data_IF_165709975304
#
_entry.id   IF_165709975304
#
_cell.length_a   1.000
_cell.length_b   1.000
_cell.length_c   1.000
_cell.angle_alpha   90.00
_cell.angle_beta   90.00
_cell.angle_gamma   90.00
#
_symmetry.space_group_name_H-M   'P 1'
#
loop_
_entity.id
_entity.type
_entity.pdbx_description
1 polymer ?
#
# COMPACT_ATOMS: atom_id res chain seq x y z
N UNK A 1 13.07 -8.73 6.34
CA UNK A 1 12.03 -9.39 5.36
C UNK A 1 12.78 -10.27 4.33
N UNK A 2 13.88 -10.43 3.69
CA UNK A 2 15.25 -11.42 3.46
C UNK A 2 15.23 -12.39 4.41
N UNK A 3 15.78 -12.64 5.67
CA UNK A 3 16.19 -12.99 6.56
C UNK A 3 14.67 -13.65 7.42
N UNK A 4 13.88 -13.65 6.84
CA UNK A 4 12.52 -13.87 7.70
C UNK A 4 11.62 -14.26 6.79
N UNK A 5 11.86 -14.32 5.28
CA UNK A 5 10.44 -14.81 4.48
C UNK A 5 10.21 -15.71 5.20
N UNK A 6 10.74 -16.57 4.99
CA UNK A 6 9.87 -18.19 4.81
C UNK A 6 9.33 -18.73 6.81
N UNK A 7 9.28 -17.43 7.57
CA UNK A 7 8.79 -17.84 9.00
C UNK A 7 7.62 -17.34 9.34
N UNK A 8 6.76 -16.12 8.45
CA UNK A 8 5.64 -16.10 8.85
C UNK A 8 4.29 -16.62 8.34
N UNK A 9 4.18 -17.64 7.83
CA UNK A 9 3.45 -18.82 8.16
C UNK A 9 3.19 -19.34 9.53
N UNK A 10 4.19 -19.72 10.23
CA UNK A 10 3.97 -20.00 11.49
C UNK A 10 3.32 -19.00 12.28
N UNK A 11 3.93 -17.65 11.80
CA UNK A 11 3.20 -16.17 12.98
C UNK A 11 1.50 -16.31 12.75
N UNK A 12 1.11 -16.84 11.23
CA UNK A 12 0.09 -16.24 10.72
C UNK A 12 -1.56 -17.49 11.66
N UNK A 13 -0.15 -18.91 11.35
CA UNK A 13 -0.88 -20.02 11.97
C UNK A 13 -1.53 -20.04 13.78
N UNK A 14 0.12 -19.50 14.03
CA UNK A 14 -0.30 -18.69 15.65
C UNK A 14 -1.42 -17.56 15.98
N UNK A 15 -1.62 -16.91 15.02
CA UNK A 15 -1.96 -15.96 14.96
C UNK A 15 -3.83 -16.30 15.25
N UNK A 16 -4.22 -16.76 13.85
CA UNK A 16 -5.15 -17.81 13.60
C UNK A 16 -6.02 -18.76 14.90
N UNK A 17 -4.97 -19.28 15.53
CA UNK A 17 -4.85 -20.23 16.62
C UNK A 17 -5.41 -19.88 17.99
N UNK A 18 -5.05 -17.92 18.78
CA UNK A 18 -4.90 -17.35 19.11
C UNK A 18 -6.69 -16.10 19.07
N UNK A 19 -6.60 -16.53 17.57
CA UNK A 19 -8.22 -15.21 17.47
C UNK A 19 -7.43 -14.15 16.99
N UNK A 20 -6.07 -13.40 17.26
CA UNK A 20 -5.58 -12.23 17.08
C UNK A 20 -5.69 -12.15 15.19
N UNK A 21 -6.00 -11.18 14.82
CA UNK A 21 -6.07 -10.64 13.52
C UNK A 21 -4.45 -10.31 12.72
N UNK A 22 -4.13 -11.24 12.28
CA UNK A 22 -2.99 -10.75 11.87
C UNK A 22 -2.84 -10.84 10.23
N UNK A 23 -2.00 -9.89 9.65
CA UNK A 23 -1.42 -9.92 8.07
C UNK A 23 -0.52 -9.65 7.94
N UNK A 24 -0.22 -10.21 6.58
CA UNK A 24 1.15 -10.78 5.93
C UNK A 24 2.12 -9.28 5.11
N UNK A 25 2.59 -8.35 5.57
CA UNK A 25 2.83 -7.48 4.37
C UNK A 25 4.11 -7.33 4.08
N UNK A 26 4.99 -7.63 3.22
CA UNK A 26 5.82 -8.03 2.10
C UNK A 26 6.73 -6.51 1.45
N UNK A 27 6.63 -5.95 1.55
CA UNK A 27 6.58 -4.40 1.45
C UNK A 27 7.85 -4.10 1.76
N UNK A 28 8.73 -3.44 1.13
CA UNK A 28 10.01 -2.79 1.93
C UNK A 28 9.82 -1.35 1.22
N UNK A 29 9.74 -0.12 1.52
CA UNK A 29 10.42 1.04 1.26
C UNK A 29 11.77 1.73 1.47
N UNK A 30 12.27 2.19 0.75
CA UNK A 30 13.50 3.42 1.30
C UNK A 30 13.31 4.21 2.93
N UNK A 31 14.25 4.50 3.38
CA UNK A 31 14.34 5.33 4.39
C UNK A 31 14.00 6.36 4.60
N UNK A 32 13.38 7.11 5.48
CA UNK A 32 12.77 8.46 5.23
C UNK A 32 13.55 9.41 5.09
N UNK A 33 14.99 9.33 5.24
CA UNK A 33 15.86 9.76 4.78
C UNK A 33 16.64 9.85 3.69
N UNK A 34 15.81 9.01 2.45
CA UNK A 34 16.19 8.62 1.41
C UNK A 34 17.19 8.17 1.19
N UNK A 35 17.63 7.01 2.16
CA UNK A 35 19.09 6.23 2.29
C UNK A 35 18.58 5.09 1.83
N UNK A 36 19.00 4.09 0.75
CA UNK A 36 18.07 2.83 0.02
C UNK A 36 18.51 1.81 0.32
N UNK A 37 20.40 1.64 1.71
CA UNK A 37 20.52 0.79 2.24
C UNK A 37 20.00 -0.22 2.83
N UNK A 38 18.63 -0.41 3.37
CA UNK A 38 17.88 -1.16 3.79
C UNK A 38 17.17 -1.85 2.86
N UNK A 39 17.35 -1.63 1.45
CA UNK A 39 16.19 -2.05 0.14
C UNK A 39 17.23 -3.76 -0.74
N UNK A 40 18.50 -3.53 0.32
CA UNK A 40 19.19 -5.13 0.36
C UNK A 40 18.18 -5.89 0.56
N UNK A 41 17.19 -5.86 1.42
CA UNK A 41 16.38 -6.87 2.27
C UNK A 41 15.56 -6.38 1.74
N UNK A 42 14.81 -6.27 0.66
CA UNK A 42 13.85 -5.95 -0.32
C UNK A 42 13.59 -7.80 -0.90
N UNK A 43 12.34 -7.74 -1.11
CA UNK A 43 11.90 -9.12 -1.58
C UNK A 43 12.12 -9.05 -3.34
N UNK A 44 12.56 -9.74 -3.72
CA UNK A 44 12.82 -9.76 -5.55
C UNK A 44 11.22 -10.28 -5.78
N UNK A 45 10.96 -10.25 -7.24
CA UNK A 45 9.59 -9.91 -7.54
C UNK A 45 9.27 -12.27 -7.51
N UNK A 46 9.85 -12.66 -7.58
CA UNK A 46 9.98 -14.27 -7.61
C UNK A 46 9.47 -14.52 -5.82
N UNK A 47 10.49 -13.88 -4.93
CA UNK A 47 9.71 -13.81 -3.22
C UNK A 47 8.29 -13.55 -3.26
N UNK A 48 8.26 -12.17 -3.71
CA UNK A 48 7.04 -11.59 -3.81
C UNK A 48 5.48 -12.45 -4.17
N UNK A 49 5.90 -13.15 -5.59
CA UNK A 49 4.88 -13.63 -6.26
C UNK A 49 4.40 -14.93 -5.22
N UNK A 50 5.37 -15.55 -4.64
CA UNK A 50 5.21 -17.01 -3.29
C UNK A 50 4.29 -16.07 -2.34
N UNK A 51 4.65 -14.98 -1.91
CA UNK A 51 4.25 -14.62 -0.65
C UNK A 51 2.33 -14.21 -1.20
N UNK A 52 2.46 -13.64 -2.29
CA UNK A 52 0.58 -13.02 -2.96
C UNK A 52 0.13 -14.55 -2.34
N UNK A 53 0.45 -15.25 -3.60
CA UNK A 53 0.30 -16.88 -3.85
C UNK A 53 -0.10 -17.37 -2.31
N UNK A 54 0.84 -17.36 -1.36
CA UNK A 54 0.22 -17.78 -0.11
C UNK A 54 -0.67 -17.26 0.74
N UNK A 55 -0.95 -15.91 0.76
CA UNK A 55 -2.08 -15.34 1.07
C UNK A 55 -2.93 -15.27 0.41
N UNK A 56 -3.39 -15.87 -0.84
CA UNK A 56 -4.44 -16.08 -1.80
C UNK A 56 -4.89 -17.18 -1.53
N UNK A 57 -4.16 -18.29 -0.64
CA UNK A 57 -4.44 -19.73 -0.72
C UNK A 57 -4.70 -20.28 0.93
N UNK A 58 -4.50 -18.73 2.04
CA UNK A 58 -4.87 -19.22 2.95
C UNK A 58 -6.14 -18.12 3.55
N UNK A 59 -5.95 -17.12 2.60
CA UNK A 59 -7.36 -16.06 3.07
C UNK A 59 -8.96 -16.59 2.34
N UNK A 60 -9.39 -17.41 2.97
CA UNK A 60 -10.82 -17.65 2.81
C UNK A 60 -11.90 -16.62 2.74
N UNK A 61 -11.87 -15.33 3.13
CA UNK A 61 -12.29 -14.34 2.97
C UNK A 61 -11.94 -13.78 1.52
N UNK A 62 -10.85 -13.53 1.28
CA UNK A 62 -9.97 -12.74 -0.36
C UNK A 62 -10.72 -13.65 -0.96
N UNK A 63 -10.41 -14.95 -0.85
CA UNK A 63 -11.22 -15.97 -2.00
C UNK A 63 -12.35 -15.77 -2.25
N UNK A 64 -13.29 -15.71 -1.01
CA UNK A 64 -14.52 -15.32 -1.62
C UNK A 64 -14.74 -14.27 -2.22
N UNK A 65 -14.52 -12.95 -1.96
CA UNK A 65 -14.25 -11.68 -2.69
C UNK A 65 -14.14 -11.66 -3.93
N UNK A 66 -12.83 -12.64 -4.69
CA UNK A 66 -12.78 -12.63 -5.62
C UNK A 66 -13.70 -13.46 -6.59
N UNK A 67 -14.28 -14.61 -5.94
CA UNK A 67 -14.95 -15.65 -6.84
C UNK A 67 -16.28 -14.79 -7.27
N UNK A 68 -16.54 -13.50 -6.67
CA UNK A 68 -17.88 -12.93 -6.41
C UNK A 68 -17.98 -12.50 -8.19
N UNK A 69 -19.54 -12.36 -8.39
CA UNK A 69 -19.58 -12.40 -9.92
C UNK A 69 -19.43 -10.89 -10.29
N UNK A 70 -19.60 -9.80 -9.72
CA UNK A 70 -19.26 -8.61 -10.17
C UNK A 70 -17.99 -8.01 -9.77
N UNK A 71 -17.11 -8.74 -9.08
CA UNK A 71 -15.41 -8.17 -8.81
C UNK A 71 -14.95 -7.12 -10.19
N UNK A 72 -15.11 -7.97 -11.37
CA UNK A 72 -14.43 -6.61 -12.47
C UNK A 72 -15.27 -5.42 -12.45
N UNK A 73 -16.61 -5.33 -12.42
CA UNK A 73 -16.91 -4.17 -12.52
C UNK A 73 -16.69 -3.51 -10.82
N UNK A 74 -17.08 -3.94 -9.85
CA UNK A 74 -16.91 -3.50 -8.68
C UNK A 74 -15.10 -2.73 -8.19
N UNK A 75 -14.02 -3.45 -8.81
CA UNK A 75 -12.64 -2.95 -8.64
C UNK A 75 -11.99 -2.10 -9.45
N UNK A 76 -13.19 -1.65 -10.89
CA UNK A 76 -13.52 -1.05 -11.63
C UNK A 76 -13.51 0.56 -11.30
N UNK A 77 -15.05 -0.07 -10.14
CA UNK A 77 -15.73 1.33 -9.94
C UNK A 77 -14.60 2.05 -8.68
N UNK A 78 -14.61 1.47 -8.04
CA UNK A 78 -13.60 1.35 -6.88
C UNK A 78 -12.03 2.10 -7.25
N UNK A 79 -11.52 2.14 -8.12
CA UNK A 79 -10.77 2.85 -8.59
C UNK A 79 -10.57 3.76 -9.67
N UNK A 80 -11.96 4.21 -10.17
CA UNK A 80 -11.98 5.40 -11.28
C UNK A 80 -12.68 6.78 -10.32
N UNK A 81 -12.06 7.24 -9.69
CA UNK A 81 -12.29 8.78 -8.91
C UNK A 81 -11.00 9.39 -9.58
N UNK A 82 -11.19 10.56 -10.17
CA UNK A 82 -10.34 10.75 -10.40
C UNK A 82 -9.74 12.37 -9.09
N UNK A 83 -11.22 12.51 -8.53
CA UNK A 83 -11.47 13.67 -7.59
C UNK A 83 -11.38 12.66 -6.14
N UNK A 84 -10.76 11.35 -6.20
CA UNK A 84 -11.04 11.02 -5.65
C UNK A 84 -9.40 11.29 -4.24
N UNK A 85 -9.34 10.87 -2.68
CA UNK A 85 -8.36 10.92 -2.04
C UNK A 85 -7.50 10.12 -2.14
N UNK A 86 -5.93 10.24 -1.99
CA UNK A 86 -5.01 9.37 -2.05
C UNK A 86 -4.93 8.59 -0.76
N UNK A 87 -4.58 9.04 0.08
CA UNK A 87 -4.78 8.25 1.56
C UNK A 87 -5.00 9.35 2.94
N UNK A 88 -5.64 9.66 4.07
CA UNK A 88 -5.91 9.84 4.73
C UNK A 88 -4.76 10.82 5.39
N UNK A 89 -3.59 11.08 5.17
CA UNK A 89 -2.51 12.23 5.58
C UNK A 89 -3.47 13.68 5.42
N UNK A 90 -3.07 13.99 6.40
CA UNK A 90 -3.76 16.22 6.46
C UNK A 90 -5.28 15.62 6.37
N UNK A 91 -6.01 15.12 6.82
CA UNK A 91 -7.55 14.61 6.38
C UNK A 91 -7.63 13.89 7.77
N UNK A 92 -7.36 12.62 7.85
CA UNK A 92 -7.94 11.98 9.24
C UNK A 92 -6.45 11.50 9.93
N UNK A 93 -5.62 11.72 9.36
CA UNK A 93 -3.85 11.41 10.11
C UNK A 93 -2.82 12.38 10.01
N UNK A 94 -1.92 12.29 11.16
CA UNK A 94 -1.13 12.99 11.31
C UNK A 94 -0.23 12.25 12.40
N UNK A 95 1.30 12.53 12.42
CA UNK A 95 2.17 11.73 13.15
C UNK A 95 3.18 12.66 14.30
N UNK A 96 3.03 12.22 15.32
CA UNK A 96 4.22 13.13 16.35
C UNK A 96 5.33 12.28 16.65
N UNK A 97 6.65 12.59 17.55
CA UNK A 97 7.22 12.34 17.86
C UNK A 97 7.88 12.89 19.07
N UNK A 98 8.88 12.53 19.86
CA UNK A 98 8.89 13.51 21.26
C UNK A 98 9.75 14.73 21.41
N UNK A 99 10.43 15.28 20.26
CA UNK A 99 10.76 16.22 19.59
C UNK A 99 9.89 17.23 19.35
N UNK A 100 8.63 16.97 19.29
CA UNK A 100 7.67 18.05 19.10
C UNK A 100 7.05 18.02 17.52
N UNK A 101 8.24 17.22 17.05
CA UNK A 101 8.43 17.37 15.44
C UNK A 101 6.70 16.81 14.89
N UNK A 102 5.86 17.44 14.21
CA UNK A 102 4.85 16.40 13.27
C UNK A 102 5.14 16.48 11.67
N UNK A 103 4.48 14.81 11.71
CA UNK A 103 4.76 15.00 9.98
C UNK A 103 3.75 13.64 9.76
N UNK A 104 3.83 13.57 8.48
CA UNK A 104 2.10 13.00 7.90
C UNK A 104 2.21 11.68 7.94
N UNK A 105 2.88 11.14 8.11
CA UNK A 105 2.43 9.43 8.52
C UNK A 105 4.08 8.42 9.21
N UNK A 106 4.00 7.61 9.81
CA UNK A 106 4.68 6.93 10.30
C UNK A 106 6.56 6.75 9.11
N UNK A 107 6.28 6.62 7.96
CA UNK A 107 7.14 6.49 6.96
C UNK A 107 7.99 6.94 6.25
N UNK A 108 7.34 9.10 6.72
CA UNK A 108 7.41 10.02 5.86
C UNK A 108 8.42 11.59 6.79
N UNK A 109 9.17 11.10 7.72
CA UNK A 109 9.34 11.56 8.59
C UNK A 109 9.97 13.02 9.25
N UNK A 110 11.28 12.81 7.81
CA UNK A 110 11.70 14.16 7.20
C UNK A 110 11.00 15.06 6.80
N UNK A 111 9.59 14.81 6.45
CA UNK A 111 8.36 15.78 5.89
C UNK A 111 7.81 17.03 7.06
N UNK A 112 9.01 17.33 7.46
CA UNK A 112 8.26 17.88 8.83
C UNK A 112 7.11 19.24 8.45
N UNK A 113 6.08 18.69 9.08
CA UNK A 113 4.83 19.45 8.81
C UNK A 113 4.80 21.13 9.78
N UNK A 114 5.28 20.75 11.18
CA UNK A 114 5.61 21.55 12.26
C UNK A 114 6.03 21.40 13.18
N UNK A 115 6.45 22.22 14.37
CA UNK A 115 6.90 21.84 15.53
C UNK A 115 6.06 22.04 16.76
N UNK A 116 5.59 21.22 17.83
CA UNK A 116 4.77 21.55 18.82
C UNK A 116 5.07 22.11 19.94
N UNK A 117 6.14 22.81 19.83
CA UNK A 117 7.01 23.94 20.67
C UNK A 117 7.14 25.29 20.65
N UNK A 118 6.55 25.01 19.03
CA UNK A 118 6.52 26.56 18.85
C UNK A 118 4.89 26.89 17.88
N UNK A 119 4.66 25.64 17.90
CA UNK A 119 2.76 25.87 17.10
C UNK A 119 1.81 25.13 18.20
N UNK A 120 0.91 25.39 18.26
CA UNK A 120 -0.50 24.31 18.49
C UNK A 120 -0.48 23.48 17.41
N UNK A 121 -1.32 21.93 17.87
CA UNK A 121 -1.54 21.06 17.00
C UNK A 121 -2.45 21.47 16.20
N UNK A 122 -3.63 22.31 16.42
CA UNK A 122 -4.45 23.06 16.20
C UNK A 122 -3.93 23.74 14.53
N UNK A 123 -3.17 24.96 15.12
CA UNK A 123 -2.60 25.67 14.04
C UNK A 123 -1.60 24.65 12.96
N UNK A 124 -0.63 23.96 12.86
CA UNK A 124 -0.17 23.44 12.34
C UNK A 124 -1.28 22.48 11.45
N UNK A 125 -2.11 21.97 11.92
CA UNK A 125 -3.50 21.21 11.09
C UNK A 125 -3.85 22.07 10.07
N UNK A 126 -4.73 23.22 10.62
CA UNK A 126 -5.22 24.07 9.46
C UNK A 126 -4.22 24.82 8.43
N UNK A 127 -3.07 25.42 9.12
CA UNK A 127 -2.82 26.26 8.78
C UNK A 127 -1.06 26.06 8.26
N UNK A 128 -0.79 24.76 8.34
CA UNK A 128 0.96 24.37 7.68
C UNK A 128 0.46 24.28 6.20
N UNK A 129 1.10 24.78 5.30
CA UNK A 129 1.29 24.77 3.68
C UNK A 129 2.14 23.34 3.60
N UNK A 130 2.95 22.26 4.42
CA UNK A 130 3.08 21.38 4.17
C UNK A 130 1.98 20.52 4.05
N UNK A 131 1.48 20.84 5.47
CA UNK A 131 -0.04 19.74 5.88
C UNK A 131 -1.09 20.19 4.67
N UNK A 132 -1.40 21.59 4.81
CA UNK A 132 -2.79 21.92 3.48
C UNK A 132 -2.31 21.20 2.11
N UNK A 133 -0.76 21.13 2.03
CA UNK A 133 -0.62 20.71 0.47
C UNK A 133 -0.60 19.28 0.25
N UNK A 134 -0.36 18.42 0.86
CA UNK A 134 -0.51 17.19 1.40
C UNK A 134 -2.30 16.52 1.06
N UNK A 135 -3.12 17.34 2.03
CA UNK A 135 -4.38 16.57 1.93
C UNK A 135 -5.55 17.28 0.92
N UNK A 136 -4.35 18.00 -0.22
CA UNK A 136 -5.08 18.33 -1.32
C UNK A 136 -4.68 17.57 -2.48
N UNK A 137 -3.71 16.62 -2.57
CA UNK A 137 -3.18 16.10 -3.27
C UNK A 137 -4.79 15.34 -3.79
N UNK A 138 -4.80 14.86 -4.64
CA UNK A 138 -5.73 13.91 -5.58
C UNK A 138 -5.65 12.61 -6.67
N UNK A 139 -6.13 11.87 -6.35
CA UNK A 139 -5.62 10.42 -7.89
C UNK A 139 -5.42 11.29 -9.08
N UNK A 140 -6.34 12.50 -9.80
CA UNK A 140 -5.75 12.69 -10.99
C UNK A 140 -4.02 13.83 -10.60
N UNK A 141 -3.81 13.95 -9.58
CA UNK A 141 -2.80 14.33 -9.84
C UNK A 141 -1.52 13.31 -10.33
N UNK A 142 -1.70 12.03 -10.38
CA UNK A 142 -0.72 11.00 -10.62
C UNK A 142 -1.15 10.87 -12.40
N UNK A 143 -0.96 11.04 -13.38
CA UNK A 143 -1.41 11.53 -14.25
C UNK A 143 -1.07 9.40 -15.02
N UNK A 144 -0.31 9.07 -14.91
CA UNK A 144 0.45 8.18 -15.20
C UNK A 144 -0.55 7.01 -14.30
N UNK A 145 -0.83 7.13 -12.94
CA UNK A 145 -1.56 6.03 -12.38
C UNK A 145 -3.56 6.27 -13.32
N UNK A 146 -3.74 7.36 -13.46
CA UNK A 146 -5.26 7.80 -13.93
C UNK A 146 -5.47 6.50 -14.96
N UNK A 147 -4.89 6.26 -15.61
CA UNK A 147 -5.12 5.37 -17.22
C UNK A 147 -4.28 3.86 -16.89
N UNK A 148 -3.92 3.79 -15.65
CA UNK A 148 -3.39 2.43 -15.28
C UNK A 148 -4.34 1.31 -14.99
N UNK A 149 -4.04 0.06 -15.75
CA UNK A 149 -5.23 -0.86 -15.90
C UNK A 149 -4.24 -1.80 -14.35
N UNK A 150 -3.49 -1.31 -13.74
CA UNK A 150 -3.26 -2.17 -12.74
C UNK A 150 -3.61 -1.85 -11.51
N UNK A 151 -3.84 -0.42 -11.15
CA UNK A 151 -4.80 0.19 -10.44
C UNK A 151 -5.29 -0.47 -9.40
N UNK A 152 -6.28 -1.01 -9.86
CA UNK A 152 -7.21 -2.06 -8.84
C UNK A 152 -6.29 -2.74 -7.61
N UNK A 153 -4.86 -3.27 -8.41
CA UNK A 153 -4.34 -4.38 -7.67
C UNK A 153 -3.11 -3.24 -6.50
N UNK A 154 -3.11 -2.36 -6.92
CA UNK A 154 -1.99 -0.87 -6.55
C UNK A 154 -2.19 -0.22 -5.18
N UNK A 155 -1.55 -0.56 -4.39
CA UNK A 155 -1.77 0.45 -3.14
C UNK A 155 -0.62 1.74 -2.96
N UNK A 156 -1.44 2.40 -4.26
CA UNK A 156 -0.71 3.73 -4.24
C UNK A 156 0.13 4.48 -2.97
N UNK A 157 1.14 4.55 -2.69
CA UNK A 157 1.55 5.59 -1.83
C UNK A 157 2.45 6.29 -1.71
N UNK A 158 2.27 7.81 -1.46
CA UNK A 158 3.01 9.06 -1.78
C UNK A 158 4.47 8.80 -1.26
N UNK A 159 4.55 7.82 0.28
CA UNK A 159 6.30 7.66 0.66
C UNK A 159 6.48 6.97 -0.05
N UNK A 160 6.11 5.80 -0.70
CA UNK A 160 7.22 4.59 -1.46
C UNK A 160 7.43 5.97 -2.72
N UNK A 161 6.92 6.87 -3.75
CA UNK A 161 7.92 7.81 -4.19
C UNK A 161 8.62 8.80 -3.77
N UNK A 162 8.14 9.61 -2.53
CA UNK A 162 9.07 10.68 -1.80
C UNK A 162 10.64 9.81 -1.51
N UNK A 163 10.47 8.35 -0.80
CA UNK A 163 11.87 7.86 -0.27
C UNK A 163 12.17 7.04 -1.03
N UNK A 164 12.01 6.85 -2.23
CA UNK A 164 13.31 6.33 -3.02
C UNK A 164 13.53 7.21 -4.44
N UNK A 165 12.74 8.16 -4.12
CA UNK A 165 13.16 9.80 -4.80
C UNK A 165 14.38 10.54 -4.29
N UNK A 166 15.59 10.66 -5.08
CA UNK A 166 16.62 11.46 -4.31
C UNK A 166 15.85 13.18 -3.83
N UNK A 167 14.87 13.76 -4.22
CA UNK A 167 14.70 15.15 -4.53
C UNK A 167 13.38 15.03 -3.23
N UNK A 168 13.10 13.46 -2.94
CA UNK A 168 11.94 13.66 -1.79
C UNK A 168 10.35 13.70 -2.92
N UNK A 169 10.55 13.55 -3.99
CA UNK A 169 9.41 14.08 -4.50
C UNK A 169 7.97 13.07 -4.26
N UNK A 170 7.33 12.93 -4.33
CA UNK A 170 5.83 11.89 -4.01
C UNK A 170 5.60 12.08 -5.09
N UNK A 171 5.20 12.53 -6.29
CA UNK A 171 5.02 12.52 -7.52
C UNK A 171 5.63 11.38 -8.51
N UNK A 172 7.32 11.08 -8.42
CA UNK A 172 8.10 10.61 -8.84
C UNK A 172 7.44 8.88 -8.49
N UNK A 173 6.93 8.37 -9.31
CA UNK A 173 6.28 6.89 -9.16
C UNK A 173 7.40 5.97 -9.59
N UNK A 174 7.29 5.50 -8.37
CA UNK A 174 8.35 3.94 -7.98
C UNK A 174 7.59 2.95 -9.04
N UNK A 175 8.61 2.60 -9.75
CA UNK A 175 8.71 1.72 -10.90
C UNK A 175 8.52 0.01 -10.59
N UNK A 176 9.01 -0.13 -8.87
CA UNK A 176 9.36 -1.14 -8.28
C UNK A 176 8.10 -1.72 -8.11
N UNK A 177 6.96 -0.58 -6.92
CA UNK A 177 5.67 -1.24 -7.03
C UNK A 177 4.67 -1.28 -7.96
N UNK A 178 4.81 -0.79 -8.98
CA UNK A 178 4.16 -0.81 -10.39
C UNK A 178 4.46 -2.36 -11.00
N UNK A 179 5.42 -2.82 -10.87
CA UNK A 179 5.70 -4.47 -10.86
C UNK A 179 5.23 -5.18 -9.98
N UNK A 180 5.02 -4.94 -8.58
CA UNK A 180 4.65 -5.26 -7.66
C UNK A 180 2.92 -5.73 -7.98
N UNK A 181 2.11 -4.62 -8.63
CA UNK A 181 1.36 -4.31 -8.82
C UNK A 181 0.38 -5.46 -10.26
N UNK A 182 1.02 -5.16 -10.91
CA UNK A 182 1.21 -5.77 -12.25
C UNK A 182 1.60 -7.29 -12.08
N UNK A 183 2.32 -7.48 -11.13
CA UNK A 183 2.37 -9.33 -10.99
C UNK A 183 0.87 -9.71 -9.97
N UNK A 184 0.53 -8.69 -8.61
CA UNK A 184 -0.66 -9.12 -8.40
C UNK A 184 -1.63 -9.31 -8.65
N UNK A 185 -2.20 -8.51 -9.64
CA UNK A 185 -3.04 -8.70 -10.91
C UNK A 185 -3.19 -9.87 -11.67
N UNK A 186 -1.73 -10.30 -12.26
CA UNK A 186 -1.94 -11.39 -13.00
C UNK A 186 -2.07 -12.82 -12.24
N UNK A 187 -1.50 -12.69 -10.85
CA UNK A 187 -2.41 -13.82 -9.86
C UNK A 187 -3.17 -13.67 -9.38
N UNK A 188 -3.87 -12.79 -9.04
CA UNK A 188 -5.48 -12.89 -9.03
C UNK A 188 -5.85 -13.28 -10.46
N UNK A 189 -5.91 -13.01 -11.34
CA UNK A 189 -6.39 -13.28 -12.67
C UNK A 189 -6.23 -15.03 -13.03
N UNK A 190 -5.36 -15.35 -12.60
CA UNK A 190 -4.85 -16.64 -13.09
C UNK A 190 -5.73 -17.58 -11.91
N UNK A 191 -5.54 -17.29 -10.59
CA UNK A 191 -6.31 -18.06 -9.38
C UNK A 191 -7.74 -18.15 -10.00
N UNK A 192 -8.54 -16.84 -10.26
CA UNK A 192 -9.87 -16.62 -10.93
C UNK A 192 -10.20 -18.01 -12.00
N UNK A 193 -9.61 -17.76 -12.90
CA UNK A 193 -9.52 -18.33 -14.43
C UNK A 193 -10.11 -20.26 -13.55
N UNK A 194 -8.49 -20.41 -12.63
CA UNK A 194 -8.47 -22.22 -12.20
C UNK A 194 -9.53 -22.28 -11.31
N UNK A 195 -10.23 -21.45 -10.28
CA UNK A 195 -11.46 -21.66 -9.64
C UNK A 195 -12.58 -20.99 -9.83
N UNK A 196 -13.19 -20.58 -10.86
CA UNK A 196 -14.23 -19.91 -11.43
C UNK A 196 -14.34 -21.24 -12.19
N UNK A 197 -13.58 -21.99 -13.28
CA UNK A 197 -14.00 -22.84 -13.76
C UNK A 197 -14.53 -24.06 -12.73
N UNK A 198 -13.29 -24.55 -11.75
CA UNK A 198 -13.80 -25.75 -11.17
C UNK A 198 -15.53 -25.43 -10.33
N UNK A 199 -15.94 -24.16 -10.22
CA UNK A 199 -17.24 -23.72 -9.62
C UNK A 199 -18.26 -24.12 -10.98
N UNK A 200 -18.17 -23.51 -11.82
CA UNK A 200 -19.16 -23.93 -13.63
C UNK A 200 -19.18 -25.79 -13.52
N UNK A 201 -17.81 -26.31 -13.46
CA UNK A 201 -18.06 -27.72 -13.55
C UNK A 201 -18.80 -28.69 -12.49
N UNK A 202 -18.78 -28.04 -10.89
CA UNK A 202 -19.06 -28.47 -10.08
C UNK A 202 -20.88 -28.32 -10.38
N UNK A 203 -21.42 -27.17 -10.99
CA UNK A 203 -22.71 -27.07 -10.67
C UNK A 203 -23.31 -27.52 -12.18
N UNK A 204 -22.65 -28.37 -12.94
CA UNK A 204 -22.89 -29.53 -14.06
C UNK A 204 -23.43 -30.82 -13.68
#
# INVERSE_FOLDING_TARGET
MKQNKDDYGEVMRWAHEHKVRAVTDYIMMARYDHTTGNLDNRLNLCEVEKIIRDILADDIDYQAELLKPDFDQRIKELTNDPDGIVCGVGISSACMIANGNVYPCAGWQDYICGNLYEKTLKDIWYNSEKMNFLRNIRNKDFPECGSCEDKPFCGMCMVRNANENPEGDPFKINKHFCKVAALNKRIVYDWRKEHGALQEAKNI
#
